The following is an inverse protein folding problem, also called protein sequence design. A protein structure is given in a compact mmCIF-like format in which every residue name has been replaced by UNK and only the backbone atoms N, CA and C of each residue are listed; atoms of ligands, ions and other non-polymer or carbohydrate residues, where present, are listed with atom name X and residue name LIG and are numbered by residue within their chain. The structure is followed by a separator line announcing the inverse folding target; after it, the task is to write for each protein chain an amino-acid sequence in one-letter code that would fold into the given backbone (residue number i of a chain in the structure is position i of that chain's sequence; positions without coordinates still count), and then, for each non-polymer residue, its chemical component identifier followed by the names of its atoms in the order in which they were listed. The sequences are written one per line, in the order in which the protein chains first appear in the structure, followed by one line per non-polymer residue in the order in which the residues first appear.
data_IF_607037641721
#
_entry.id   IF_607037641721
#
_cell.length_a   1.000
_cell.length_b   1.000
_cell.length_c   1.000
_cell.angle_alpha   90.00
_cell.angle_beta   90.00
_cell.angle_gamma   90.00
#
_symmetry.space_group_name_H-M   'P 1'
#
loop_
_entity.id
_entity.type
_entity.pdbx_description
1 polymer ?
#
# COMPACT_ATOMS: atom_id res chain seq x y z
N UNK A 1 16.93 11.79 -8.35
CA UNK A 1 16.09 10.54 -7.22
C UNK A 1 15.04 10.61 -7.32
N UNK A 2 14.58 9.09 -8.23
CA UNK A 2 13.06 9.03 -8.52
C UNK A 2 12.48 8.21 -7.36
N UNK A 3 12.27 9.15 -6.61
CA UNK A 3 11.07 8.55 -5.25
C UNK A 3 9.97 7.76 -6.10
N UNK A 4 10.22 6.38 -6.20
CA UNK A 4 8.85 5.58 -6.73
C UNK A 4 7.81 5.37 -6.36
N UNK A 5 6.51 6.72 -5.95
CA UNK A 5 5.42 6.57 -5.36
C UNK A 5 4.32 5.61 -6.63
N UNK A 6 3.58 4.83 -6.15
CA UNK A 6 2.49 4.47 -6.80
C UNK A 6 1.61 5.09 -6.11
N UNK A 7 0.82 5.80 -7.16
CA UNK A 7 -0.93 5.40 -7.00
C UNK A 7 -1.25 4.29 -7.23
N UNK A 8 -2.56 4.07 -6.52
CA UNK A 8 -3.01 2.85 -7.02
C UNK A 8 -4.28 3.37 -6.51
N UNK A 9 -5.49 3.58 -7.33
CA UNK A 9 -6.70 3.23 -7.43
C UNK A 9 -7.88 2.14 -6.78
N UNK A 10 -7.90 2.06 -5.60
CA UNK A 10 -8.65 0.94 -4.71
C UNK A 10 -9.84 0.62 -5.27
N UNK A 11 -10.68 -0.03 -5.88
CA UNK A 11 -11.76 -0.10 -6.03
C UNK A 11 -12.60 -1.53 -4.69
N UNK A 12 -14.08 -0.35 -4.61
CA UNK A 12 -14.75 -1.09 -3.13
C UNK A 12 -14.38 -3.01 -2.27
N UNK A 13 -14.46 -3.38 -3.99
CA UNK A 13 -13.91 -4.77 -3.95
C UNK A 13 -12.79 -5.42 -3.02
N UNK A 14 -11.80 -4.61 -2.96
CA UNK A 14 -10.25 -5.05 -2.88
C UNK A 14 -9.98 -4.79 -1.97
N UNK A 15 -9.26 -5.61 -0.89
CA UNK A 15 -8.84 -5.94 0.66
C UNK A 15 -7.74 -5.47 1.05
N UNK A 16 -7.46 -4.61 1.96
CA UNK A 16 -6.22 -4.06 2.21
C UNK A 16 -5.44 -5.38 3.29
N UNK A 17 -5.97 -5.67 4.26
CA UNK A 17 -5.51 -6.87 5.02
C UNK A 17 -7.00 -7.05 5.51
N UNK A 18 -7.70 -8.44 6.07
CA UNK A 18 -8.63 -8.95 6.35
C UNK A 18 -8.63 -9.91 7.36
N UNK A 19 -8.73 -9.77 8.44
CA UNK A 19 -8.23 -11.42 9.44
C UNK A 19 -9.77 -11.81 8.60
N UNK A 20 -9.54 -13.61 8.12
CA UNK A 20 -10.31 -14.12 7.52
C UNK A 20 -10.31 -14.70 6.19
N UNK A 21 -9.38 -13.38 5.37
CA UNK A 21 -9.20 -13.17 3.94
C UNK A 21 -8.01 -13.27 3.63
N UNK A 22 -7.37 -14.44 3.47
CA UNK A 22 -6.32 -15.22 2.92
C UNK A 22 -5.78 -14.85 1.80
N UNK A 23 -6.49 -14.32 1.23
CA UNK A 23 -6.09 -14.21 -0.68
C UNK A 23 -7.35 -12.84 -1.00
N UNK A 24 -6.61 -12.33 -2.19
CA UNK A 24 -7.52 -11.12 -3.10
C UNK A 24 -7.66 -9.95 -2.31
N UNK A 25 -6.43 -9.34 -1.37
CA UNK A 25 -5.73 -8.20 -0.90
C UNK A 25 -4.84 -7.54 -1.42
N UNK A 26 -4.94 -5.79 -1.20
CA UNK A 26 -3.69 -5.29 -1.96
C UNK A 26 -2.19 -5.42 -1.89
N UNK A 27 -1.94 -6.25 -0.32
CA UNK A 27 -0.88 -7.09 -0.50
C UNK A 27 -0.59 -8.05 -0.99
N UNK A 28 -1.42 -8.97 -1.33
CA UNK A 28 -0.86 -9.95 -2.61
C UNK A 28 -1.12 -9.64 -4.07
N UNK A 29 -1.80 -8.49 -4.32
CA UNK A 29 -1.61 -7.89 -5.94
C UNK A 29 -0.05 -7.29 -6.15
N UNK A 30 -0.17 -6.12 -4.99
CA UNK A 30 1.31 -5.75 -4.39
C UNK A 30 2.46 -6.61 -4.79
N UNK A 31 2.57 -7.75 -3.85
CA UNK A 31 4.03 -8.74 -4.31
C UNK A 31 3.79 -9.13 -5.52
N UNK A 32 2.60 -9.55 -6.12
CA UNK A 32 2.30 -10.68 -7.68
C UNK A 32 3.15 -9.43 -8.44
N UNK A 33 2.62 -8.08 -8.52
CA UNK A 33 3.03 -6.98 -9.88
C UNK A 33 4.24 -6.71 -9.51
N UNK A 34 4.71 -6.31 -8.24
CA UNK A 34 6.37 -5.60 -7.55
C UNK A 34 6.91 -6.62 -6.68
N UNK A 35 7.00 -7.96 -7.17
CA UNK A 35 8.05 -8.43 -6.11
C UNK A 35 9.38 -7.86 -5.20
N UNK A 36 10.10 -7.28 -5.87
CA UNK A 36 10.85 -6.61 -4.67
C UNK A 36 10.02 -5.75 -3.47
N UNK A 37 8.96 -5.45 -3.32
CA UNK A 37 8.02 -4.60 -2.56
C UNK A 37 8.52 -5.80 -1.15
N UNK A 38 8.09 -6.68 -1.33
CA UNK A 38 8.33 -7.54 -0.15
C UNK A 38 9.36 -7.42 0.64
N UNK A 39 10.53 -6.60 0.28
CA UNK A 39 11.27 -5.93 1.86
C UNK A 39 11.20 -4.97 2.06
N UNK A 40 10.07 -4.05 1.54
CA UNK A 40 9.62 -2.64 2.47
C UNK A 40 8.65 -3.29 3.15
N UNK A 41 8.64 -2.39 4.62
CA UNK A 41 7.63 -2.80 5.47
C UNK A 41 6.05 -2.89 4.93
N UNK A 42 5.49 -3.62 5.41
CA UNK A 42 4.13 -4.06 4.87
C UNK A 42 3.72 -3.90 3.38
N UNK A 43 4.01 -4.22 2.71
CA UNK A 43 4.41 -3.76 0.84
C UNK A 43 4.09 -2.67 0.32
N UNK A 44 5.21 -1.72 1.23
CA UNK A 44 5.20 -0.08 1.50
C UNK A 44 3.80 0.66 1.31
N UNK A 45 2.37 -0.37 1.87
CA UNK A 45 1.46 0.61 2.10
C UNK A 45 1.15 1.05 3.98
N UNK A 46 1.03 2.67 3.61
CA UNK A 46 1.67 4.18 4.77
C UNK A 46 0.39 4.10 4.85
N UNK A 47 -0.79 4.10 4.28
CA UNK A 47 -2.40 4.23 4.63
C UNK A 47 -3.47 3.52 4.30
N UNK A 48 -4.32 3.08 4.77
CA UNK A 48 -5.82 2.37 4.72
C UNK A 48 -7.02 3.20 4.10
N UNK A 49 -7.64 2.54 3.36
CA UNK A 49 -8.65 2.99 3.21
C UNK A 49 -10.13 2.04 3.77
N UNK A 50 -10.82 2.23 4.03
CA UNK A 50 -11.93 1.26 4.99
C UNK A 50 -12.71 0.86 3.84
N UNK A 51 -13.40 -0.79 4.51
CA UNK A 51 -13.88 -1.27 3.86
C UNK A 51 -15.44 -0.67 3.21
N UNK A 52 -15.37 -1.01 1.93
CA UNK A 52 -16.06 -0.03 0.74
C UNK A 52 -16.04 1.11 -0.01
N UNK A 53 -14.69 1.49 0.50
CA UNK A 53 -14.59 3.10 0.46
C UNK A 53 -13.65 2.97 -1.31
N UNK A 54 -13.85 3.84 -2.24
CA UNK A 54 -12.94 3.64 -3.10
C UNK A 54 -12.70 5.02 -3.33
N UNK A 55 -11.30 4.72 -3.82
CA UNK A 55 -10.12 6.38 -3.69
C UNK A 55 -8.28 5.87 -3.91
N UNK A 56 -7.62 6.97 -3.81
CA UNK A 56 -6.48 6.99 -3.70
C UNK A 56 -5.48 6.12 -3.19
N UNK A 57 -5.07 5.05 -3.52
CA UNK A 57 -3.74 4.99 -2.26
C UNK A 57 -2.55 5.03 -3.05
N UNK A 58 -1.86 5.37 -2.02
CA UNK A 58 -0.13 5.42 -2.10
C UNK A 58 0.44 4.35 -1.28
N UNK A 59 1.38 3.92 -2.47
CA UNK A 59 2.75 2.79 -2.21
C UNK A 59 3.53 3.29 -2.44
N UNK A 60 4.04 3.26 -1.00
CA UNK A 60 6.04 3.58 -1.26
C UNK A 60 6.63 2.16 -2.00
N UNK A 61 7.73 2.38 -2.57
CA UNK A 61 8.10 0.83 -3.07
C UNK A 61 9.79 1.06 -2.93
N UNK A 62 9.92 1.44 -1.81
CA UNK A 62 11.31 1.97 -1.44
C UNK A 62 11.39 2.27 0.25
N UNK A 63 11.91 1.68 0.87
CA UNK A 63 12.37 2.06 2.54
C UNK A 63 12.43 3.42 3.11
N UNK A 64 13.24 3.70 2.35
CA UNK A 64 13.19 5.74 2.64
C UNK A 64 12.20 6.20 2.23
N UNK A 65 11.30 6.08 1.04
CA UNK A 65 10.16 6.11 0.56
C UNK A 65 8.98 6.11 1.75
N UNK A 66 8.87 5.03 2.24
CA UNK A 66 8.10 4.43 3.39
C UNK A 66 8.03 5.75 4.52
N UNK A 67 9.32 5.88 5.10
CA UNK A 67 9.32 6.46 6.20
C UNK A 67 9.09 7.55 5.78
N UNK A 68 9.46 8.40 4.77
CA UNK A 68 9.14 9.96 4.38
C UNK A 68 7.32 9.79 4.19
N UNK A 69 6.80 8.57 3.89
CA UNK A 69 5.25 9.00 3.30
C UNK A 69 4.81 9.02 5.10
N UNK A 70 5.14 8.24 5.85
CA UNK A 70 4.95 7.80 7.49
C UNK A 70 5.04 9.27 7.77
N UNK A 71 5.74 10.24 8.12
CA UNK A 71 6.33 11.02 8.46
C UNK A 71 5.61 12.21 7.95
N UNK A 72 5.14 12.04 6.98
CA UNK A 72 4.50 13.71 6.57
C UNK A 72 2.61 13.01 7.20
N UNK A 73 2.42 12.02 6.44
CA UNK A 73 0.51 11.59 6.74
C UNK A 73 0.44 11.31 8.79
N UNK A 74 1.61 11.36 9.58
CA UNK A 74 1.53 11.73 10.86
C UNK A 74 1.56 13.78 11.18
N UNK A 75 2.01 14.02 10.53
CA UNK A 75 2.39 15.41 10.74
C UNK A 75 0.98 16.12 9.79
N UNK A 76 0.29 15.48 8.96
CA UNK A 76 -0.94 16.09 8.87
C UNK A 76 -2.57 16.22 9.51
#
# INVERSE_FOLDING_TARGET
MKTLLSLINRATWWYILARGNPDGTVLNALLHYYPPIADVPRAGIVHRLDKDTTGLMVVAKTVPAQTRLVESLATA
#
